data_IF_488924403210
#
_entry.id   IF_488924403210
#
_cell.length_a   1.000
_cell.length_b   1.000
_cell.length_c   1.000
_cell.angle_alpha   90.00
_cell.angle_beta   90.00
_cell.angle_gamma   90.00
#
_symmetry.space_group_name_H-M   'P 1'
#
loop_
_entity.id
_entity.type
_entity.pdbx_description
1 polymer ?
#
# COMPACT_ATOMS: atom_id res chain seq x y z
N UNK A 1 -11.66 17.06 53.77
CA UNK A 1 -11.62 15.98 54.49
C UNK A 1 -11.89 16.37 55.71
N UNK A 2 -12.28 16.26 56.84
CA UNK A 2 -12.76 15.97 57.87
C UNK A 2 -11.47 15.98 58.97
N UNK A 3 -10.76 17.10 59.54
CA UNK A 3 -9.22 17.46 59.87
C UNK A 3 -9.51 17.00 61.57
N UNK A 4 -8.40 16.13 62.05
CA UNK A 4 -8.71 15.76 63.06
C UNK A 4 -8.97 16.72 64.45
N UNK A 5 -9.08 17.90 64.09
CA UNK A 5 -9.44 18.97 64.84
C UNK A 5 -11.05 18.80 64.84
N UNK A 6 -11.29 18.80 63.89
CA UNK A 6 -12.84 18.76 63.23
C UNK A 6 -13.76 18.36 63.91
N UNK A 7 -13.16 16.86 64.28
CA UNK A 7 -13.43 15.03 64.73
C UNK A 7 -13.43 15.58 66.53
N UNK A 8 -12.41 16.27 66.96
CA UNK A 8 -12.80 16.58 68.51
C UNK A 8 -13.91 17.28 68.89
N UNK A 9 -13.59 18.85 67.89
CA UNK A 9 -14.78 19.86 68.10
C UNK A 9 -16.07 18.99 68.11
N UNK A 10 -16.44 18.28 67.15
CA UNK A 10 -17.93 17.49 67.08
C UNK A 10 -17.87 16.76 68.21
N UNK A 11 -17.34 16.14 68.40
CA UNK A 11 -17.00 15.46 69.48
C UNK A 11 -17.93 16.34 71.28
N UNK A 12 -17.30 17.72 71.27
CA UNK A 12 -17.27 18.59 72.36
C UNK A 12 -18.55 19.08 71.87
N UNK A 13 -19.00 19.56 70.44
CA UNK A 13 -20.48 19.82 70.24
C UNK A 13 -22.06 19.43 70.54
N UNK A 14 -21.21 17.64 70.68
CA UNK A 14 -22.32 16.78 70.54
C UNK A 14 -22.74 16.38 72.13
N UNK A 15 -21.48 17.24 73.06
CA UNK A 15 -21.62 17.42 74.26
C UNK A 15 -20.97 15.93 75.38
N UNK A 16 -20.46 14.84 74.30
CA UNK A 16 -20.12 13.57 74.84
C UNK A 16 -18.85 13.95 75.67
N UNK A 17 -19.01 13.16 77.16
CA UNK A 17 -17.91 12.60 77.48
C UNK A 17 -17.60 11.70 77.80
N UNK A 18 -16.68 11.73 79.03
CA UNK A 18 -15.95 10.31 79.19
C UNK A 18 -16.13 9.12 78.22
N UNK A 19 -15.88 8.32 78.50
CA UNK A 19 -15.95 6.67 77.63
C UNK A 19 -17.25 6.95 76.35
N UNK A 20 -18.02 7.66 76.14
CA UNK A 20 -18.62 7.76 75.03
C UNK A 20 -18.11 8.78 74.14
N UNK A 21 -16.91 10.11 74.85
CA UNK A 21 -16.00 10.75 74.34
C UNK A 21 -15.25 10.16 73.58
N UNK A 22 -14.54 8.91 74.62
CA UNK A 22 -13.21 8.24 73.60
C UNK A 22 -13.95 7.26 72.54
N UNK A 23 -15.02 6.74 72.77
CA UNK A 23 -15.52 5.61 71.81
C UNK A 23 -16.26 6.50 70.50
N UNK A 24 -16.28 7.60 70.62
CA UNK A 24 -16.38 8.31 69.18
C UNK A 24 -15.81 8.78 68.53
N UNK A 25 -14.64 9.14 69.68
CA UNK A 25 -13.46 9.44 68.72
C UNK A 25 -12.45 8.57 67.90
N UNK A 26 -12.25 7.14 68.79
CA UNK A 26 -11.98 6.23 68.27
C UNK A 26 -12.46 5.65 67.15
N UNK A 27 -14.23 5.60 66.84
CA UNK A 27 -14.72 5.24 65.96
C UNK A 27 -14.82 6.21 64.42
N UNK A 28 -14.46 7.44 64.95
CA UNK A 28 -14.37 8.40 63.69
C UNK A 28 -12.83 8.50 63.39
N UNK A 29 -11.96 8.25 64.14
CA UNK A 29 -10.37 8.31 63.81
C UNK A 29 -10.49 6.58 62.67
N UNK A 30 -10.95 5.94 63.09
CA UNK A 30 -10.78 4.24 62.15
C UNK A 30 -11.31 4.79 60.96
N UNK A 31 -12.54 5.40 60.94
CA UNK A 31 -12.95 5.72 59.53
C UNK A 31 -12.70 6.99 58.56
N UNK A 32 -11.46 7.70 59.86
CA UNK A 32 -10.45 8.87 58.33
C UNK A 32 -9.75 7.83 58.12
N UNK A 33 -8.76 7.11 58.86
CA UNK A 33 -7.86 5.81 58.62
C UNK A 33 -8.35 5.11 57.47
N UNK A 34 -9.21 4.52 57.27
CA UNK A 34 -9.59 3.76 56.30
C UNK A 34 -9.95 4.31 55.31
N UNK A 35 -10.96 5.70 55.03
CA UNK A 35 -10.60 6.81 54.27
C UNK A 35 -9.41 7.09 53.34
N UNK A 36 -8.61 7.28 54.15
CA UNK A 36 -6.83 7.96 53.82
C UNK A 36 -6.19 6.89 52.80
N UNK A 37 -6.71 5.36 53.74
CA UNK A 37 -5.89 4.15 52.90
C UNK A 37 -6.55 4.22 51.63
N UNK A 38 -7.86 4.15 51.49
CA UNK A 38 -8.61 3.92 50.13
C UNK A 38 -8.50 5.10 49.12
N UNK A 39 -8.03 6.15 49.53
CA UNK A 39 -7.61 7.29 48.81
C UNK A 39 -6.46 7.07 48.09
N UNK A 40 -5.26 6.84 49.08
CA UNK A 40 -3.85 6.44 48.57
C UNK A 40 -4.16 5.25 47.65
N UNK A 41 -5.04 3.84 48.03
CA UNK A 41 -5.06 2.84 47.21
C UNK A 41 -5.37 3.28 45.87
N UNK A 42 -6.74 4.23 45.74
CA UNK A 42 -7.29 4.32 44.57
C UNK A 42 -6.44 5.12 43.79
N UNK A 43 -5.32 6.10 44.26
CA UNK A 43 -4.14 7.09 43.69
C UNK A 43 -3.27 6.17 42.66
N UNK A 44 -2.84 5.40 43.69
CA UNK A 44 -2.03 4.24 43.24
C UNK A 44 -2.12 3.03 42.41
N UNK A 45 -3.41 2.82 42.26
CA UNK A 45 -3.91 2.25 41.13
C UNK A 45 -4.11 2.93 40.30
N UNK A 46 -4.61 4.38 40.57
CA UNK A 46 -4.96 5.47 39.13
C UNK A 46 -3.75 5.54 38.29
N UNK A 47 -2.38 5.96 39.11
CA UNK A 47 -1.23 5.76 38.89
C UNK A 47 -0.65 4.73 38.03
N UNK A 48 -0.95 3.35 38.69
CA UNK A 48 -0.78 2.37 37.94
C UNK A 48 -1.22 2.13 36.33
N UNK A 49 -2.33 2.55 36.23
CA UNK A 49 -3.61 2.17 34.79
C UNK A 49 -3.04 3.07 34.37
N UNK A 50 -2.34 4.49 34.34
CA UNK A 50 -1.86 5.50 33.80
C UNK A 50 -0.71 5.11 33.34
N UNK A 51 -0.27 4.71 33.88
CA UNK A 51 1.82 3.84 33.73
C UNK A 51 1.72 3.05 32.77
N UNK A 52 0.61 2.15 32.89
CA UNK A 52 0.42 1.00 31.98
C UNK A 52 -0.05 1.49 30.60
N UNK A 53 -1.07 2.50 30.82
CA UNK A 53 -1.79 2.93 29.43
C UNK A 53 -0.67 3.77 28.85
N UNK A 54 -0.20 4.47 29.29
CA UNK A 54 1.20 5.28 28.69
C UNK A 54 2.24 4.13 28.49
N UNK A 55 2.73 2.67 28.97
CA UNK A 55 3.77 1.93 28.53
C UNK A 55 3.01 1.63 27.17
N UNK A 56 1.59 0.73 27.82
CA UNK A 56 0.60 0.12 25.81
C UNK A 56 0.87 1.29 24.53
N UNK A 57 0.66 2.65 25.03
CA UNK A 57 0.74 3.27 23.86
C UNK A 57 2.12 3.42 22.95
N UNK A 58 3.46 3.60 24.14
CA UNK A 58 4.46 3.81 23.67
C UNK A 58 5.12 2.48 23.08
N UNK A 59 4.49 1.04 22.98
CA UNK A 59 4.87 -0.32 22.73
C UNK A 59 3.94 -0.16 21.32
N UNK A 60 3.13 0.13 21.30
CA UNK A 60 2.28 -0.11 19.93
C UNK A 60 2.59 1.30 19.32
N UNK A 61 3.30 2.44 19.29
CA UNK A 61 3.99 3.07 18.52
C UNK A 61 5.19 2.74 18.14
N UNK A 62 5.80 1.97 18.90
CA UNK A 62 7.01 1.45 18.61
C UNK A 62 6.84 0.45 17.70
N UNK A 63 5.98 -0.65 17.39
CA UNK A 63 5.78 -1.81 16.85
C UNK A 63 4.91 -1.23 15.39
N UNK A 64 4.45 -0.22 15.54
CA UNK A 64 3.79 0.85 14.11
C UNK A 64 5.28 1.23 13.52
N UNK A 65 6.07 1.58 14.54
CA UNK A 65 7.26 2.55 13.42
C UNK A 65 8.53 1.02 13.01
N UNK A 66 8.72 -0.12 13.69
CA UNK A 66 9.27 -1.07 13.60
C UNK A 66 8.82 -1.64 12.35
N UNK A 67 7.37 -1.55 12.13
CA UNK A 67 6.76 -2.54 10.81
C UNK A 67 6.57 -1.46 9.93
N UNK A 68 6.97 -0.20 9.78
CA UNK A 68 7.30 0.91 8.95
C UNK A 68 8.12 0.51 8.22
N UNK A 69 9.30 0.95 9.40
CA UNK A 69 10.48 0.45 8.95
C UNK A 69 11.00 -0.79 8.36
N UNK A 70 10.46 -2.06 8.45
CA UNK A 70 10.81 -2.91 7.75
C UNK A 70 9.99 -3.23 6.40
N UNK A 71 8.90 -2.40 6.10
CA UNK A 71 8.40 -2.50 4.98
C UNK A 71 9.27 -1.97 3.95
N UNK A 72 9.61 -0.52 4.45
CA UNK A 72 10.16 0.31 3.76
C UNK A 72 11.83 -0.22 2.95
N UNK A 73 12.54 -1.15 3.86
CA UNK A 73 13.50 -1.70 4.10
C UNK A 73 13.18 -3.37 2.74
N UNK A 74 12.34 -3.69 2.75
CA UNK A 74 11.90 -4.67 2.32
C UNK A 74 11.41 -4.18 0.91
N UNK A 75 10.70 -3.12 0.73
CA UNK A 75 10.89 -2.18 -0.57
C UNK A 75 11.52 -1.99 -1.39
N UNK A 76 12.57 -1.50 -0.12
CA UNK A 76 14.19 -0.83 -0.66
C UNK A 76 14.84 -1.57 -1.73
N UNK A 77 14.77 -3.15 -0.79
CA UNK A 77 15.68 -4.57 -1.27
C UNK A 77 14.97 -4.94 -2.18
N UNK A 78 13.93 -4.86 -2.81
CA UNK A 78 13.15 -5.39 -4.10
C UNK A 78 13.36 -4.35 -5.61
N UNK A 79 13.53 -3.39 -5.06
CA UNK A 79 13.57 -2.30 -5.65
C UNK A 79 15.31 -2.29 -6.32
N UNK A 80 16.04 -2.69 -5.46
CA UNK A 80 17.42 -2.41 -5.73
C UNK A 80 17.85 -4.07 -6.33
N UNK A 81 16.92 -5.31 -5.72
CA UNK A 81 17.39 -6.17 -6.82
C UNK A 81 16.73 -6.58 -8.08
N UNK A 82 15.75 -5.62 -8.20
CA UNK A 82 15.23 -5.54 -9.63
C UNK A 82 15.71 -4.92 -10.50
N UNK A 83 16.24 -3.69 -9.93
CA UNK A 83 17.54 -2.70 -10.71
C UNK A 83 18.81 -3.48 -11.04
N UNK A 84 19.16 -4.67 -10.03
CA UNK A 84 20.51 -5.72 -10.58
C UNK A 84 19.98 -6.04 -11.25
N UNK A 85 18.58 -7.00 -11.63
CA UNK A 85 18.87 -8.08 -12.62
C UNK A 85 18.32 -7.26 -14.02
N UNK A 86 18.01 -6.15 -13.91
CA UNK A 86 17.69 -5.06 -14.98
C UNK A 86 18.84 -4.71 -15.74
N UNK A 87 20.09 -4.40 -14.93
CA UNK A 87 21.91 -3.92 -15.30
C UNK A 87 22.16 -5.14 -15.64
N UNK A 88 22.13 -6.10 -14.96
CA UNK A 88 22.87 -7.68 -15.75
C UNK A 88 22.26 -8.11 -17.20
N UNK A 89 20.79 -7.64 -17.20
CA UNK A 89 19.96 -8.03 -18.69
C UNK A 89 20.57 -7.07 -19.83
N UNK A 90 20.72 -6.07 -19.35
CA UNK A 90 21.31 -4.92 -20.25
C UNK A 90 22.78 -5.09 -20.68
N UNK A 91 23.32 -5.51 -19.18
CA UNK A 91 24.93 -6.00 -19.62
C UNK A 91 24.97 -7.12 -20.69
N UNK A 92 23.85 -8.27 -20.70
CA UNK A 92 24.07 -9.44 -20.83
C UNK A 92 24.01 -9.09 -22.73
N UNK A 93 22.56 -8.23 -23.17
CA UNK A 93 22.36 -7.75 -24.56
C UNK A 93 23.17 -7.00 -25.24
N UNK A 94 23.80 -6.26 -24.39
CA UNK A 94 25.16 -5.18 -24.81
C UNK A 94 26.62 -6.85 -25.10
N UNK A 95 26.79 -7.45 -24.48
CA UNK A 95 27.56 -8.46 -24.76
C UNK A 95 27.24 -9.46 -26.08
N UNK A 96 25.78 -9.17 -25.90
CA UNK A 96 25.51 -10.33 -27.29
C UNK A 96 25.48 -9.56 -28.59
N UNK A 97 25.08 -8.05 -28.08
CA UNK A 97 25.48 -7.37 -29.90
C UNK A 97 26.91 -7.09 -29.92
N UNK A 98 27.97 -6.71 -28.93
CA UNK A 98 29.49 -7.21 -29.00
C UNK A 98 30.14 -7.96 -29.54
N UNK A 99 29.13 -9.15 -29.36
CA UNK A 99 29.59 -10.74 -29.69
C UNK A 99 28.86 -11.14 -31.55
N UNK A 100 27.96 -10.01 -31.88
CA UNK A 100 27.69 -10.07 -32.87
C UNK A 100 26.66 -11.00 -33.59
N UNK A 101 26.43 -11.78 -32.02
CA UNK A 101 24.84 -12.65 -31.82
C UNK A 101 23.71 -11.90 -32.21
N UNK A 102 23.39 -10.97 -31.66
CA UNK A 102 22.02 -10.03 -32.21
C UNK A 102 22.77 -8.94 -33.35
N UNK A 103 22.10 -9.12 -34.40
CA UNK A 103 22.69 -7.98 -35.48
C UNK A 103 22.38 -6.52 -34.98
N UNK A 104 23.22 -5.64 -34.95
CA UNK A 104 22.15 -4.45 -35.13
C UNK A 104 22.13 -3.92 -36.62
N UNK A 105 21.32 -3.92 -36.50
CA UNK A 105 20.97 -3.71 -37.90
C UNK A 105 21.52 -1.79 -38.03
N UNK A 106 21.91 -1.81 -38.76
CA UNK A 106 22.33 0.07 -39.28
C UNK A 106 21.04 0.20 -39.91
N UNK A 107 20.55 0.96 -39.79
CA UNK A 107 19.58 2.15 -40.40
C UNK A 107 20.64 3.19 -41.79
N UNK A 108 20.70 2.27 -42.89
CA UNK A 108 21.83 2.66 -43.83
C UNK A 108 21.80 1.67 -45.05
N UNK A 109 20.84 1.92 -46.00
CA UNK A 109 21.18 2.29 -47.55
C UNK A 109 21.65 0.31 -47.73
N UNK A 110 21.48 -0.24 -48.85
CA UNK A 110 21.47 -1.52 -49.18
C UNK A 110 20.43 -1.89 -50.00
N UNK A 111 19.90 -1.71 -51.45
CA UNK A 111 19.23 -2.20 -52.10
C UNK A 111 19.23 -3.53 -52.61
N UNK A 112 18.71 -4.62 -52.22
CA UNK A 112 17.79 -5.57 -53.55
C UNK A 112 17.11 -6.29 -53.18
N UNK A 113 15.97 -6.65 -53.61
CA UNK A 113 15.11 -8.39 -53.89
C UNK A 113 14.82 -8.90 -52.71
N UNK A 114 13.16 -8.88 -53.09
CA UNK A 114 12.70 -10.29 -52.85
C UNK A 114 12.00 -11.07 -51.46
N UNK A 115 11.59 -10.44 -50.46
CA UNK A 115 10.06 -11.46 -50.14
C UNK A 115 9.33 -10.18 -49.64
N UNK A 116 8.26 -10.17 -49.60
CA UNK A 116 7.39 -9.39 -48.66
C UNK A 116 7.07 -9.50 -47.23
N UNK A 117 7.81 -9.74 -46.48
CA UNK A 117 7.38 -9.53 -45.17
C UNK A 117 6.93 -8.58 -44.58
N UNK A 118 5.73 -8.60 -44.00
CA UNK A 118 4.91 -7.22 -43.80
C UNK A 118 5.77 -6.75 -42.43
N UNK A 119 6.38 -5.34 -42.80
CA UNK A 119 6.20 -4.46 -42.37
C UNK A 119 5.42 -3.95 -41.20
N UNK A 120 5.32 -4.14 -40.10
CA UNK A 120 4.52 -3.63 -39.31
C UNK A 120 3.67 -2.24 -39.53
N UNK A 121 2.54 -1.88 -40.02
CA UNK A 121 1.96 -1.04 -40.37
C UNK A 121 2.78 0.58 -39.01
N UNK A 122 3.19 1.47 -39.75
CA UNK A 122 3.40 2.68 -39.01
C UNK A 122 2.22 3.37 -38.19
N UNK A 123 1.15 2.22 -38.07
CA UNK A 123 -0.13 3.18 -37.64
C UNK A 123 0.13 3.43 -35.94
N UNK A 124 -0.78 4.32 -35.61
CA UNK A 124 -0.52 4.72 -34.19
C UNK A 124 -1.47 2.95 -33.59
N UNK A 125 -0.67 2.85 -32.41
CA UNK A 125 -1.23 1.89 -31.39
C UNK A 125 -2.61 2.88 -31.06
N UNK A 126 -4.02 2.04 -31.01
CA UNK A 126 -5.29 2.79 -30.26
C UNK A 126 -5.40 2.64 -29.26
N UNK A 127 -6.02 4.36 -28.67
CA UNK A 127 -5.58 4.64 -27.59
C UNK A 127 -7.10 4.40 -27.01
N UNK A 128 -7.54 3.33 -25.72
CA UNK A 128 -8.77 3.20 -25.73
C UNK A 128 -8.56 4.65 -24.29
N UNK A 129 -10.02 5.30 -24.68
CA UNK A 129 -10.76 6.05 -24.15
C UNK A 129 -10.17 7.48 -24.52
N UNK A 130 -9.24 7.70 -25.88
CA UNK A 130 -8.77 8.75 -26.56
C UNK A 130 -9.53 8.87 -28.23
N UNK A 131 -8.84 7.43 -28.55
CA UNK A 131 -9.83 7.14 -30.23
C UNK A 131 -11.11 6.42 -29.95
N UNK A 132 -11.60 7.15 -31.24
CA UNK A 132 -13.09 6.41 -31.35
C UNK A 132 -12.86 5.06 -32.48
N UNK A 133 -13.09 3.46 -31.60
CA UNK A 133 -12.68 2.68 -32.16
C UNK A 133 -13.27 2.45 -33.79
N UNK A 134 -14.09 2.99 -34.39
CA UNK A 134 -15.07 2.75 -35.51
C UNK A 134 -14.60 3.51 -36.63
N UNK A 135 -13.90 4.87 -35.86
CA UNK A 135 -13.21 5.60 -36.73
C UNK A 135 -11.62 5.29 -36.69
N UNK A 136 -10.83 4.56 -35.79
CA UNK A 136 -9.73 4.15 -36.09
C UNK A 136 -9.48 2.41 -37.03
N UNK A 137 -10.88 2.08 -36.61
CA UNK A 137 -10.86 0.80 -37.64
C UNK A 137 -10.79 1.29 -39.27
N UNK A 138 -11.65 2.24 -39.45
CA UNK A 138 -11.71 2.81 -41.08
C UNK A 138 -10.13 2.85 -41.63
N UNK A 139 -9.37 3.63 -40.70
CA UNK A 139 -8.02 3.99 -40.91
C UNK A 139 -7.24 2.87 -40.87
N UNK A 140 -7.55 1.78 -39.39
CA UNK A 140 -6.52 0.58 -39.95
C UNK A 140 -6.88 -0.23 -41.03
N UNK A 141 -8.42 -0.41 -41.67
CA UNK A 141 -8.26 -0.98 -43.01
C UNK A 141 -8.26 -0.68 -44.32
N UNK A 142 -7.83 0.82 -44.17
CA UNK A 142 -7.25 1.91 -45.61
C UNK A 142 -5.53 1.18 -45.55
N UNK A 143 -4.93 1.24 -44.71
CA UNK A 143 -3.36 0.57 -44.99
C UNK A 143 -3.25 -0.57 -45.47
N UNK A 144 -3.66 -1.54 -44.88
CA UNK A 144 -3.39 -2.71 -45.45
C UNK A 144 -4.06 -3.71 -46.97
N UNK A 145 -5.18 -2.30 -47.25
CA UNK A 145 -5.62 -2.52 -48.70
C UNK A 145 -4.51 -1.78 -49.37
N UNK A 146 -4.14 -0.57 -49.05
CA UNK A 146 -3.42 0.14 -49.58
C UNK A 146 -2.11 -0.27 -50.06
N UNK A 147 -1.50 -1.57 -49.29
CA UNK A 147 -0.52 -1.49 -49.13
C UNK A 147 -0.68 -3.22 -49.57
N UNK A 148 -1.91 -4.06 -50.40
CA UNK A 148 -1.77 -5.28 -51.11
C UNK A 148 -2.14 -6.39 -49.62
N UNK A 149 -2.00 -6.25 -48.14
CA UNK A 149 -1.97 -7.05 -47.36
C UNK A 149 -3.40 -7.93 -47.63
N UNK A 150 -3.02 -9.63 -47.56
CA UNK A 150 -3.71 -10.84 -47.22
C UNK A 150 -4.47 -10.26 -45.90
N UNK A 151 -5.60 -10.54 -46.46
CA UNK A 151 -6.77 -9.96 -44.90
C UNK A 151 -7.03 -11.29 -43.80
N UNK A 152 -6.08 -12.21 -44.57
CA UNK A 152 -5.83 -13.35 -43.36
C UNK A 152 -4.86 -13.31 -41.90
N UNK A 153 -4.24 -11.78 -42.88
CA UNK A 153 -3.11 -11.03 -41.37
C UNK A 153 -3.40 -10.23 -41.14
N UNK A 154 -4.69 -9.46 -41.76
CA UNK A 154 -4.99 -8.38 -40.64
C UNK A 154 -5.36 -8.70 -39.69
N UNK A 155 -5.99 -9.20 -39.30
CA UNK A 155 -6.28 -9.97 -37.77
C UNK A 155 -4.98 -10.10 -36.87
N UNK A 156 -4.15 -10.92 -37.02
CA UNK A 156 -2.93 -10.88 -36.06
C UNK A 156 -2.19 -9.55 -36.08
N UNK A 157 -2.38 -8.74 -37.27
CA UNK A 157 -1.44 -7.28 -36.82
C UNK A 157 -2.45 -6.26 -36.70
N UNK A 158 -4.22 -6.26 -36.26
CA UNK A 158 -5.08 -6.00 -35.80
C UNK A 158 -4.78 -5.63 -34.05
N UNK A 159 -4.59 -6.72 -33.80
CA UNK A 159 -4.46 -7.57 -32.28
C UNK A 159 -3.38 -6.92 -31.30
N UNK A 160 -2.15 -6.63 -32.53
CA UNK A 160 -1.04 -6.13 -32.15
C UNK A 160 -1.08 -4.77 -31.51
N UNK A 161 -1.95 -3.90 -32.50
CA UNK A 161 -2.15 -2.27 -32.56
C UNK A 161 -3.21 -1.81 -31.53
N UNK A 162 -4.47 -3.12 -31.11
CA UNK A 162 -4.68 -2.42 -30.16
C UNK A 162 -4.81 -2.55 -28.85
N UNK A 163 -5.11 -1.32 -27.68
CA UNK A 163 -4.87 -1.75 -26.10
C UNK A 163 -5.90 -1.99 -25.27
N UNK A 164 -5.57 -1.77 -24.09
CA UNK A 164 -6.76 -1.68 -22.90
C UNK A 164 -8.04 -2.51 -23.16
N UNK A 165 -8.91 -1.93 -23.46
CA UNK A 165 -10.60 -2.72 -22.99
C UNK A 165 -10.99 -3.13 -24.77
N UNK A 166 -10.27 -2.83 -25.91
CA UNK A 166 -10.59 -3.32 -27.16
C UNK A 166 -9.61 -4.79 -27.37
N UNK A 167 -8.48 -4.70 -26.66
CA UNK A 167 -7.59 -5.91 -26.71
C UNK A 167 -8.18 -6.92 -25.95
N UNK A 168 -8.70 -6.74 -24.54
CA UNK A 168 -9.58 -7.80 -23.84
C UNK A 168 -10.66 -8.52 -24.56
N UNK A 169 -11.37 -7.25 -24.89
CA UNK A 169 -12.63 -7.74 -25.98
C UNK A 169 -12.64 -9.03 -27.24
N UNK A 170 -10.89 -8.12 -27.60
CA UNK A 170 -10.62 -9.33 -28.83
C UNK A 170 -10.12 -10.71 -28.68
N UNK A 171 -9.21 -10.30 -26.89
CA UNK A 171 -9.11 -11.89 -26.27
C UNK A 171 -10.22 -13.06 -26.24
N UNK A 172 -11.34 -11.99 -25.81
CA UNK A 172 -12.24 -12.67 -26.24
C UNK A 172 -13.29 -13.13 -26.68
N UNK A 173 -12.65 -13.32 -28.18
CA UNK A 173 -13.35 -13.79 -29.22
C UNK A 173 -12.45 -15.30 -29.79
N UNK A 174 -13.33 -15.85 -30.12
CA UNK A 174 -12.38 -17.96 -30.07
C UNK A 174 -11.81 -17.02 -31.67
N UNK A 175 -10.89 -18.20 -31.84
CA UNK A 175 -9.69 -18.23 -32.83
C UNK A 175 -10.71 -18.36 -33.84
N UNK A 176 -11.77 -19.11 -34.03
CA UNK A 176 -12.60 -19.02 -35.47
C UNK A 176 -13.43 -17.75 -35.15
N UNK A 177 -13.67 -16.80 -34.52
CA UNK A 177 -14.59 -15.48 -34.66
C UNK A 177 -13.75 -14.24 -35.26
N UNK A 178 -12.13 -14.36 -34.47
CA UNK A 178 -11.10 -13.48 -35.04
C UNK A 178 -10.67 -13.35 -36.34
N UNK A 179 -11.35 -14.45 -37.33
CA UNK A 179 -10.40 -14.40 -38.51
C UNK A 179 -11.87 -14.15 -39.90
N UNK A 180 -12.85 -13.67 -39.43
CA UNK A 180 -13.81 -13.55 -39.95
C UNK A 180 -13.75 -11.90 -39.78
#
# INVERSE_FOLDING_TARGET
MATMEEIVKKADLLGYRGEKREEYLKQEFKLLEERQEKKEEAERQERKEEAEGQAREKKEEAERQARKKKEEADRKERLELEKMKLDAEMKLLQAKIEAGILKNEPDGSGARSSDTGAKHPKLPNFQDGRDDLGIWLTRFERFPESNGWSREKWSSSLCALLTGRALDCYGRLSAEQAKD
#
